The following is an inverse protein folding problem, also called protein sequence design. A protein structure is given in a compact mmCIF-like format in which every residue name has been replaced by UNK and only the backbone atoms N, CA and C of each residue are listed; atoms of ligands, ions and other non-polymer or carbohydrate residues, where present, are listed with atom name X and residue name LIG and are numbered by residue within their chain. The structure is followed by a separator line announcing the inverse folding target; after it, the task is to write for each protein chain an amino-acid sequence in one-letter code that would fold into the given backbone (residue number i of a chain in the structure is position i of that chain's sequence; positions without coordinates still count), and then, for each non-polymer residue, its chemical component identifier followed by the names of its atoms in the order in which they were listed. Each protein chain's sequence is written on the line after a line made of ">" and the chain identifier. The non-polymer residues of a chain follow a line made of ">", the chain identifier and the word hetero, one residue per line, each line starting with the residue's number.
data_IF_882241410736
#
_entry.id   IF_882241410736
#
_cell.length_a   1.000
_cell.length_b   1.000
_cell.length_c   1.000
_cell.angle_alpha   90.00
_cell.angle_beta   90.00
_cell.angle_gamma   90.00
#
_symmetry.space_group_name_H-M   'P 1'
#
loop_
_entity.id
_entity.type
_entity.pdbx_description
1 polymer ?
#
# COMPACT_ATOMS: atom_id res chain seq x y z
N UNK A 1 24.32 -11.13 25.40
CA UNK A 1 22.98 -10.96 24.62
C UNK A 1 22.71 -11.34 23.06
N UNK A 2 22.19 -12.10 22.34
CA UNK A 2 22.10 -11.78 21.01
C UNK A 2 21.70 -10.61 19.92
N UNK A 3 22.65 -9.90 19.64
CA UNK A 3 22.58 -8.69 18.85
C UNK A 3 21.50 -8.16 18.37
N UNK A 4 20.39 -9.17 18.09
CA UNK A 4 19.46 -9.27 16.65
C UNK A 4 18.30 -9.05 17.97
N UNK A 5 18.16 -9.31 19.16
CA UNK A 5 17.30 -9.59 20.22
C UNK A 5 17.19 -8.00 20.52
N UNK A 6 18.53 -7.34 21.00
CA UNK A 6 18.64 -5.79 20.96
C UNK A 6 17.98 -5.05 20.61
N UNK A 7 18.60 -5.23 18.93
CA UNK A 7 17.49 -4.90 17.68
C UNK A 7 16.62 -4.44 17.52
N UNK A 8 15.35 -5.73 17.97
CA UNK A 8 13.88 -5.97 17.87
C UNK A 8 13.67 -5.12 19.31
N UNK A 9 14.27 -5.30 20.38
CA UNK A 9 13.83 -4.60 21.69
C UNK A 9 14.38 -2.90 21.12
N UNK A 10 15.46 -2.44 20.83
CA UNK A 10 15.47 -0.70 19.99
C UNK A 10 14.54 -0.28 19.27
N UNK A 11 13.73 -1.07 18.43
CA UNK A 11 12.69 -1.14 17.46
C UNK A 11 11.59 -0.91 18.26
N UNK A 12 11.53 -1.42 19.26
CA UNK A 12 10.42 -1.48 20.20
C UNK A 12 9.93 -0.55 20.64
N UNK A 13 11.21 0.09 21.14
CA UNK A 13 11.14 1.63 21.80
C UNK A 13 10.27 2.58 20.90
N UNK A 14 10.73 2.61 19.52
CA UNK A 14 9.90 3.52 18.55
C UNK A 14 8.17 3.20 19.00
N UNK A 15 8.15 2.27 18.69
CA UNK A 15 6.74 2.21 19.34
C UNK A 15 6.10 2.26 20.58
N UNK A 16 6.60 1.94 21.76
CA UNK A 16 6.74 2.84 22.64
C UNK A 16 6.35 4.15 22.83
N UNK A 17 7.15 4.93 22.38
CA UNK A 17 7.25 6.28 22.32
C UNK A 17 5.86 6.76 21.02
N UNK A 18 5.41 6.47 20.38
CA UNK A 18 3.90 6.73 19.23
C UNK A 18 3.14 6.20 20.14
N UNK A 19 2.92 5.54 20.67
CA UNK A 19 1.86 5.29 21.57
C UNK A 19 1.37 6.22 22.42
N UNK A 20 2.61 7.00 23.56
CA UNK A 20 2.21 8.02 24.27
C UNK A 20 2.44 9.06 23.57
N UNK A 21 3.21 9.14 22.58
CA UNK A 21 3.18 10.60 21.85
C UNK A 21 3.10 10.44 20.71
N UNK A 22 2.63 11.03 19.10
CA UNK A 22 2.63 11.05 17.90
C UNK A 22 3.46 12.12 17.84
N UNK A 23 4.86 11.33 17.37
CA UNK A 23 5.93 12.08 16.54
C UNK A 23 5.91 11.74 14.93
N UNK A 24 6.01 12.22 14.15
CA UNK A 24 6.33 12.12 13.00
C UNK A 24 7.69 12.19 12.57
N UNK A 25 8.34 12.76 12.98
CA UNK A 25 9.93 12.23 12.98
C UNK A 25 10.58 11.04 13.77
N UNK A 26 9.99 10.83 14.66
CA UNK A 26 10.27 9.45 15.32
C UNK A 26 9.49 7.93 14.59
N UNK A 27 8.22 8.46 14.00
CA UNK A 27 7.92 7.16 12.99
C UNK A 27 8.48 6.91 11.77
N UNK A 28 9.34 8.42 11.41
CA UNK A 28 9.96 8.16 9.82
C UNK A 28 11.09 7.53 10.58
N UNK A 29 11.60 8.22 11.48
CA UNK A 29 13.11 7.14 12.00
C UNK A 29 12.97 5.58 12.28
N UNK A 30 11.65 5.47 12.97
CA UNK A 30 11.60 3.83 13.20
C UNK A 30 11.27 2.81 12.46
N UNK A 31 10.88 3.50 11.18
CA UNK A 31 10.62 3.04 9.86
C UNK A 31 11.93 2.68 9.14
N UNK A 32 12.98 3.94 9.44
CA UNK A 32 14.29 3.65 8.67
C UNK A 32 14.90 2.37 9.10
N UNK A 33 14.77 2.33 10.94
CA UNK A 33 15.67 1.45 11.55
C UNK A 33 14.91 -0.07 11.37
N UNK A 34 13.62 -0.12 11.38
CA UNK A 34 12.94 -1.40 10.44
C UNK A 34 13.47 -1.64 9.44
N UNK A 35 13.73 -1.41 7.97
CA UNK A 35 14.32 -1.18 7.18
C UNK A 35 15.85 -2.01 7.34
N UNK A 36 16.63 -1.00 7.57
CA UNK A 36 17.78 -1.79 8.19
C UNK A 36 17.70 -2.92 9.00
N UNK A 37 17.31 -3.47 9.65
CA UNK A 37 16.89 -3.81 10.83
C UNK A 37 16.94 -5.58 9.54
N UNK A 38 15.60 -5.32 8.80
CA UNK A 38 14.85 -6.23 7.99
C UNK A 38 16.38 -6.81 6.88
N UNK A 39 17.12 -5.45 6.79
CA UNK A 39 18.20 -6.03 5.61
C UNK A 39 19.59 -7.02 6.06
N UNK A 40 19.23 -6.75 7.33
CA UNK A 40 20.52 -7.10 8.31
C UNK A 40 20.16 -8.70 8.52
N UNK A 41 18.68 -8.89 8.98
CA UNK A 41 18.54 -10.28 9.31
C UNK A 41 18.32 -11.08 8.42
N UNK A 42 17.63 -10.61 7.06
CA UNK A 42 17.73 -11.12 5.70
C UNK A 42 19.32 -11.55 5.41
N UNK A 43 20.43 -10.83 5.51
CA UNK A 43 21.62 -10.93 5.38
C UNK A 43 22.22 -12.48 6.08
N UNK A 44 21.99 -11.91 7.55
CA UNK A 44 22.51 -13.00 8.45
C UNK A 44 21.74 -14.23 8.09
N UNK A 45 19.97 -14.48 8.10
CA UNK A 45 19.63 -15.57 7.64
C UNK A 45 20.72 -16.88 6.27
N UNK A 46 20.66 -15.88 5.29
CA UNK A 46 21.73 -16.14 3.97
C UNK A 46 22.59 -17.08 4.56
N UNK A 47 23.54 -16.51 5.77
CA UNK A 47 24.79 -17.09 6.47
C UNK A 47 24.28 -18.06 7.42
N UNK A 48 23.30 -18.25 7.64
CA UNK A 48 23.12 -18.87 9.06
C UNK A 48 23.36 -20.58 8.84
N UNK A 49 24.57 -21.55 9.92
CA UNK A 49 24.50 -22.82 9.20
C UNK A 49 23.46 -23.84 9.83
N UNK A 50 22.99 -23.05 11.30
CA UNK A 50 22.22 -23.89 11.46
C UNK A 50 20.79 -23.90 11.66
N UNK A 51 19.87 -24.71 11.95
CA UNK A 51 18.81 -24.41 12.21
C UNK A 51 18.19 -23.40 13.03
N UNK A 52 18.50 -23.85 14.52
CA UNK A 52 18.48 -22.96 15.51
C UNK A 52 18.56 -21.23 15.16
N UNK A 53 19.77 -21.25 14.68
CA UNK A 53 19.81 -19.61 14.02
C UNK A 53 19.12 -18.54 13.33
N UNK A 54 18.90 -20.21 12.43
CA UNK A 54 17.07 -19.82 11.22
C UNK A 54 16.20 -19.18 12.09
N UNK A 55 15.78 -20.26 12.54
CA UNK A 55 14.19 -20.13 13.80
C UNK A 55 14.63 -18.48 14.56
N UNK A 56 15.93 -18.55 15.62
CA UNK A 56 15.86 -17.14 16.04
C UNK A 56 15.81 -16.20 15.02
N UNK A 57 16.53 -15.95 14.14
CA UNK A 57 16.43 -15.00 12.66
C UNK A 57 15.00 -14.61 12.56
N UNK A 58 14.17 -15.90 11.95
CA UNK A 58 12.96 -15.96 11.88
C UNK A 58 12.14 -15.18 12.70
N UNK A 59 12.08 -15.35 13.70
CA UNK A 59 11.44 -15.07 15.05
C UNK A 59 11.81 -13.24 14.99
N UNK A 60 13.23 -12.84 15.26
CA UNK A 60 13.33 -11.80 14.97
C UNK A 60 12.83 -10.42 13.58
N UNK A 61 13.00 -11.22 12.64
CA UNK A 61 12.43 -11.35 11.16
C UNK A 61 10.81 -10.87 11.55
N UNK A 62 10.26 -11.59 11.98
CA UNK A 62 8.62 -11.14 12.43
C UNK A 62 8.20 -10.05 13.18
N UNK A 63 9.00 -10.05 14.15
CA UNK A 63 8.74 -8.99 15.15
C UNK A 63 8.84 -7.64 14.45
N UNK A 64 10.25 -7.77 14.03
CA UNK A 64 10.38 -5.97 12.85
C UNK A 64 9.45 -5.79 11.76
N UNK A 65 9.01 -6.63 11.03
CA UNK A 65 7.26 -6.70 10.27
C UNK A 65 6.59 -6.46 11.06
N UNK A 66 6.18 -7.10 11.78
CA UNK A 66 5.06 -6.86 12.79
C UNK A 66 5.44 -5.04 13.14
N UNK A 67 6.20 -4.54 13.57
CA UNK A 67 6.40 -3.38 14.13
C UNK A 67 6.44 -2.41 12.88
N UNK A 68 7.05 -2.49 11.77
CA UNK A 68 6.68 -2.15 10.63
C UNK A 68 5.64 -1.47 10.13
N UNK A 69 4.84 -3.00 10.22
CA UNK A 69 3.00 -2.54 10.14
C UNK A 69 2.28 -1.92 10.92
N UNK A 70 2.90 -1.60 12.15
CA UNK A 70 2.33 -0.75 13.35
C UNK A 70 2.48 0.75 13.10
N UNK A 71 4.05 1.11 12.42
CA UNK A 71 4.24 1.99 12.47
C UNK A 71 3.74 3.08 11.34
N UNK A 72 3.60 1.81 10.11
CA UNK A 72 3.06 2.51 8.74
C UNK A 72 2.08 2.96 9.11
N UNK A 73 0.89 3.30 9.71
CA UNK A 73 -0.28 3.26 9.38
C UNK A 73 -0.27 5.02 10.45
N UNK A 74 0.74 5.13 11.11
CA UNK A 74 0.00 6.38 11.95
C UNK A 74 1.11 6.94 11.19
N UNK A 75 2.25 6.96 10.19
CA UNK A 75 2.09 8.53 9.36
C UNK A 75 1.14 8.40 8.11
N UNK A 76 0.85 7.38 8.04
CA UNK A 76 -0.98 7.35 7.15
C UNK A 76 -1.62 8.51 7.85
N UNK A 77 -1.87 8.92 9.03
CA UNK A 77 -2.93 9.50 9.60
C UNK A 77 -2.43 10.81 9.70
N UNK A 78 -1.38 11.29 9.83
CA UNK A 78 -1.07 12.48 9.52
C UNK A 78 -1.24 12.95 7.86
N UNK A 79 -1.03 12.25 7.22
CA UNK A 79 -1.16 12.71 5.88
C UNK A 79 -2.90 13.26 5.65
N UNK A 80 -3.50 13.88 5.76
CA UNK A 80 -4.24 14.70 5.57
C UNK A 80 -5.11 14.34 4.23
N UNK A 81 -5.90 13.70 4.24
CA UNK A 81 -6.73 13.24 2.97
C UNK A 81 -5.78 13.40 1.63
N UNK A 82 -4.86 12.69 1.49
CA UNK A 82 -3.91 12.57 0.28
C UNK A 82 -5.34 12.42 -0.64
N UNK A 83 -5.29 13.22 -1.71
CA UNK A 83 -6.38 12.75 -3.35
C UNK A 83 -5.81 11.28 -3.58
N UNK A 84 -6.91 10.85 -2.96
CA UNK A 84 -7.05 9.28 -3.36
C UNK A 84 -7.16 9.24 -5.37
N UNK A 85 -5.95 8.68 -5.85
CA UNK A 85 -6.39 8.26 -7.22
C UNK A 85 -7.38 7.67 -7.14
N UNK A 86 -8.37 8.07 -7.86
CA UNK A 86 -9.58 7.61 -7.91
C UNK A 86 -9.59 5.99 -7.95
N UNK A 87 -10.19 4.91 -7.42
CA UNK A 87 -9.78 3.25 -7.05
C UNK A 87 -10.39 2.96 -8.31
N UNK A 88 -10.67 1.98 -8.56
CA UNK A 88 -11.63 1.08 -10.02
C UNK A 88 -12.38 1.09 -9.17
N UNK A 89 -13.54 1.50 -7.98
CA UNK A 89 -14.54 1.78 -7.05
C UNK A 89 -15.37 2.70 -7.63
N UNK A 90 -14.38 3.76 -7.79
CA UNK A 90 -15.16 5.08 -8.16
C UNK A 90 -15.65 4.93 -10.10
N UNK A 91 -15.47 4.10 -10.73
CA UNK A 91 -16.01 3.83 -11.71
C UNK A 91 -17.23 3.60 -12.12
N UNK A 92 -18.07 3.18 -10.96
CA UNK A 92 -19.37 2.42 -10.41
C UNK A 92 -19.71 3.43 -10.26
N UNK A 93 -20.65 4.99 -10.70
CA UNK A 93 -21.39 5.66 -10.58
C UNK A 93 -23.07 4.58 -10.30
N UNK A 94 -23.32 4.43 -9.03
CA UNK A 94 -25.72 3.91 -9.01
C UNK A 94 -26.11 5.99 -9.79
N UNK A 95 -26.33 5.86 -10.98
CA UNK A 95 -27.11 6.35 -11.14
C UNK A 95 -28.65 6.03 -10.74
N UNK A 96 -29.81 7.08 -10.26
CA UNK A 96 -31.17 7.17 -10.18
C UNK A 96 -31.87 6.74 -11.17
N UNK A 97 -32.46 5.62 -11.05
CA UNK A 97 -33.59 5.23 -11.79
C UNK A 97 -34.35 6.28 -12.98
N UNK A 98 -34.24 7.33 -12.55
CA UNK A 98 -34.90 8.61 -13.32
C UNK A 98 -33.72 9.15 -14.45
N UNK A 99 -32.55 9.07 -13.45
CA UNK A 99 -31.31 9.70 -14.65
C UNK A 99 -31.25 8.57 -15.80
N UNK A 100 -30.96 7.12 -15.80
CA UNK A 100 -30.90 6.71 -16.49
C UNK A 100 -31.84 6.62 -17.27
N UNK A 101 -33.14 6.64 -17.00
CA UNK A 101 -34.44 6.24 -18.37
C UNK A 101 -34.25 7.62 -19.05
N UNK A 102 -34.22 8.99 -18.87
CA UNK A 102 -34.00 9.88 -19.68
C UNK A 102 -32.77 10.02 -20.56
N UNK A 103 -31.83 9.41 -20.28
CA UNK A 103 -30.69 8.92 -21.12
C UNK A 103 -30.89 7.84 -22.49
N UNK A 104 -31.80 6.67 -21.75
CA UNK A 104 -31.29 5.52 -23.09
C UNK A 104 -32.84 5.81 -24.21
N UNK A 105 -33.82 6.44 -23.65
CA UNK A 105 -35.17 6.46 -24.49
C UNK A 105 -34.87 7.50 -26.02
N UNK A 106 -33.93 8.06 -25.49
CA UNK A 106 -33.22 9.39 -26.55
C UNK A 106 -32.07 9.12 -28.01
N UNK A 107 -31.59 7.75 -27.46
CA UNK A 107 -30.74 7.14 -28.68
C UNK A 107 -30.50 5.53 -28.87
N UNK A 108 -31.35 4.75 -29.34
CA UNK A 108 -31.18 3.04 -29.46
C UNK A 108 -29.59 3.18 -30.30
N UNK A 109 -28.66 3.90 -29.84
CA UNK A 109 -27.38 3.60 -30.59
C UNK A 109 -26.05 3.37 -29.53
N UNK A 110 -25.64 2.12 -29.27
CA UNK A 110 -24.66 2.07 -28.48
C UNK A 110 -23.23 2.82 -29.17
N UNK A 111 -22.65 3.45 -28.63
CA UNK A 111 -21.24 3.99 -29.49
C UNK A 111 -20.68 3.30 -28.63
N UNK A 112 -19.19 3.28 -28.85
CA UNK A 112 -18.24 2.67 -28.60
C UNK A 112 -17.05 3.49 -28.59
N UNK A 113 -16.80 4.43 -27.53
CA UNK A 113 -16.09 5.78 -27.37
C UNK A 113 -14.47 5.52 -27.84
N UNK A 114 -14.32 4.62 -28.79
CA UNK A 114 -13.07 3.91 -29.07
C UNK A 114 -12.82 4.23 -30.59
N UNK A 115 -14.30 4.32 -31.62
CA UNK A 115 -14.46 3.99 -32.86
C UNK A 115 -13.77 5.53 -33.61
N UNK A 116 -12.81 6.31 -33.44
CA UNK A 116 -12.34 7.71 -34.35
C UNK A 116 -12.97 8.06 -35.80
N UNK A 117 -13.96 7.87 -35.99
CA UNK A 117 -14.67 8.74 -37.44
C UNK A 117 -13.75 9.24 -38.32
N UNK A 118 -12.77 9.79 -37.80
CA UNK A 118 -11.90 10.55 -38.80
C UNK A 118 -11.14 9.91 -40.08
N UNK A 119 -11.38 8.46 -39.86
CA UNK A 119 -10.41 8.06 -41.25
C UNK A 119 -11.65 6.67 -41.34
N UNK A 120 -12.32 6.62 -42.14
CA UNK A 120 -12.34 5.78 -43.21
C UNK A 120 -13.64 6.32 -44.89
N UNK A 121 -12.72 6.30 -45.76
CA UNK A 121 -13.69 6.71 -47.22
C UNK A 121 -14.90 6.44 -47.29
N UNK A 122 -15.95 7.39 -47.58
CA UNK A 122 -17.19 7.19 -48.45
C UNK A 122 -17.05 5.79 -49.70
N UNK A 123 -18.12 5.49 -49.60
CA UNK A 123 -18.30 4.50 -50.76
C UNK A 123 -19.62 4.18 -50.97
N UNK A 124 -20.85 5.03 -51.66
CA UNK A 124 -22.29 4.96 -51.65
C UNK A 124 -22.32 3.32 -52.75
N UNK A 125 -23.25 3.00 -52.57
CA UNK A 125 -23.85 1.95 -53.66
C UNK A 125 -25.46 2.06 -53.06
N UNK A 126 -26.38 1.90 -54.07
CA UNK A 126 -27.15 2.17 -54.52
C UNK A 126 -28.34 0.15 -53.70
#
# INVERSE_FOLDING_TARGET
>A
MSVFVDLVRYIGIFLGLLSTRYDEAVAQKGLRECQKGIKQINYALKNAKTLGEKQHLEACLRNIKTYRKQIKPTLKKGAGLTSRPEGARERVRWDDSDTAFNSRILTGVISNLKHNPASTKTSHLR
#
